data_IF_668076774549
#
_entry.id   IF_668076774549
#
_cell.length_a   1.000
_cell.length_b   1.000
_cell.length_c   1.000
_cell.angle_alpha   90.00
_cell.angle_beta   90.00
_cell.angle_gamma   90.00
#
_symmetry.space_group_name_H-M   'P 1'
#
loop_
_entity.id
_entity.type
_entity.pdbx_description
1 polymer ?
#
# COMPACT_ATOMS: atom_id res chain seq x y z
N UNK A 1 -10.81 -5.88 16.68
CA UNK A 1 -10.77 -5.51 18.01
C UNK A 1 -9.64 -5.32 19.12
N UNK A 2 -9.81 -4.12 20.36
CA UNK A 2 -8.67 -3.57 20.94
C UNK A 2 -9.26 -4.63 22.26
N UNK A 3 -8.37 -5.35 22.79
CA UNK A 3 -8.50 -5.81 23.88
C UNK A 3 -7.65 -5.05 25.20
N UNK A 4 -7.95 -5.01 26.39
CA UNK A 4 -6.85 -4.48 27.84
C UNK A 4 -5.78 -5.47 27.82
N UNK A 5 -4.66 -4.59 27.88
CA UNK A 5 -3.10 -5.44 28.13
C UNK A 5 -3.61 -6.07 29.68
N UNK A 6 -2.95 -7.60 29.53
CA UNK A 6 -2.75 -8.14 30.58
C UNK A 6 -2.24 -8.13 31.59
N UNK A 7 -0.99 -7.06 31.58
CA UNK A 7 -0.39 -6.45 32.08
C UNK A 7 0.60 -5.74 31.56
N UNK A 8 1.73 -5.19 32.39
CA UNK A 8 2.62 -3.78 31.86
C UNK A 8 3.43 -4.18 30.31
N UNK A 9 3.90 -3.25 29.76
CA UNK A 9 4.46 -3.41 28.69
C UNK A 9 5.96 -2.97 28.94
N UNK A 10 6.93 -3.25 28.50
CA UNK A 10 8.31 -2.61 28.08
C UNK A 10 8.69 -2.02 27.12
N UNK A 11 8.51 -1.15 26.94
CA UNK A 11 8.65 -0.44 25.46
C UNK A 11 10.59 -0.59 25.43
N UNK A 12 10.71 -1.69 24.20
CA UNK A 12 12.20 -2.09 24.48
C UNK A 12 12.07 -2.91 22.59
N UNK A 13 11.27 -2.89 22.53
CA UNK A 13 11.35 -4.04 21.07
C UNK A 13 11.20 -4.82 21.26
N UNK A 14 11.29 -5.76 22.26
CA UNK A 14 10.88 -6.96 22.33
C UNK A 14 9.46 -7.50 22.76
N UNK A 15 8.76 -8.20 21.81
CA UNK A 15 7.38 -8.71 22.24
C UNK A 15 7.38 -9.77 22.70
N UNK A 16 8.45 -10.08 24.28
CA UNK A 16 8.14 -10.71 25.03
C UNK A 16 7.42 -11.20 26.19
N UNK A 17 6.51 -9.41 26.72
CA UNK A 17 6.12 -9.80 27.67
C UNK A 17 4.10 -10.68 27.21
N UNK A 18 3.95 -11.25 28.53
CA UNK A 18 2.83 -11.49 28.51
C UNK A 18 1.69 -11.43 27.52
N UNK A 19 1.47 -9.69 27.73
CA UNK A 19 0.77 -8.82 27.57
C UNK A 19 0.56 -9.55 25.84
N UNK A 20 1.54 -8.91 25.15
CA UNK A 20 1.86 -9.47 23.57
C UNK A 20 1.50 -11.16 23.46
N UNK A 21 1.90 -11.62 24.38
CA UNK A 21 1.69 -12.95 24.17
C UNK A 21 0.38 -13.45 23.76
N UNK A 22 -0.59 -12.96 24.71
CA UNK A 22 -2.07 -12.72 24.87
C UNK A 22 -3.22 -12.21 24.03
N UNK A 23 -2.10 -11.19 23.05
CA UNK A 23 -2.28 -10.67 21.80
C UNK A 23 -2.79 -11.21 20.92
N UNK A 24 -3.68 -11.30 20.20
CA UNK A 24 -3.69 -11.88 18.58
C UNK A 24 -2.69 -11.20 17.45
N UNK A 25 -2.64 -11.99 16.50
CA UNK A 25 -1.99 -11.19 15.21
C UNK A 25 -2.90 -10.84 14.85
N UNK A 26 -2.90 -9.52 14.27
CA UNK A 26 -4.12 -8.96 12.75
C UNK A 26 -3.62 -10.57 11.85
N UNK A 27 -4.14 -10.52 10.42
CA UNK A 27 -3.90 -11.03 9.46
C UNK A 27 -2.70 -9.76 8.38
N UNK A 28 -1.75 -11.03 7.89
CA UNK A 28 -0.82 -10.23 7.20
C UNK A 28 -1.55 -9.06 6.27
N UNK A 29 -0.76 -7.96 6.03
CA UNK A 29 -0.81 -6.86 5.63
C UNK A 29 -0.79 -7.47 3.97
N UNK A 30 -2.09 -6.44 3.11
CA UNK A 30 -1.92 -7.05 1.78
C UNK A 30 -1.28 -5.48 1.10
N UNK A 31 -1.09 -5.78 -0.22
CA UNK A 31 -1.14 -4.92 -0.94
C UNK A 31 -2.28 -3.27 -1.32
N UNK A 32 -1.77 -2.07 -1.18
CA UNK A 32 -2.82 -1.11 -1.02
C UNK A 32 -4.00 -1.15 -2.39
N UNK A 33 -3.58 -1.79 -3.12
CA UNK A 33 -4.25 -1.88 -4.20
C UNK A 33 -5.12 -3.59 -4.44
N UNK A 34 -4.55 -4.23 -3.58
CA UNK A 34 -5.44 -5.61 -3.67
C UNK A 34 -7.09 -5.27 -3.59
N UNK A 35 -7.60 -6.01 -4.07
CA UNK A 35 -7.40 -7.41 -4.56
C UNK A 35 -6.59 -7.58 -5.79
N UNK A 36 -6.52 -6.36 -6.57
CA UNK A 36 -6.25 -5.93 -8.15
C UNK A 36 -4.23 -6.33 -8.42
N UNK A 37 -3.57 -6.05 -6.93
CA UNK A 37 -2.07 -6.51 -6.65
C UNK A 37 -2.07 -7.62 -6.24
N UNK A 38 -0.50 -8.17 -6.32
CA UNK A 38 0.53 -9.24 -5.94
C UNK A 38 -0.12 -9.35 -4.22
N UNK A 39 -0.19 -10.26 -3.87
CA UNK A 39 0.45 -10.55 -1.95
C UNK A 39 1.85 -9.87 -2.09
N UNK A 40 1.94 -9.42 -0.90
CA UNK A 40 3.26 -8.71 -0.21
C UNK A 40 3.97 -10.30 -0.39
N UNK A 41 5.20 -10.05 -0.72
CA UNK A 41 6.41 -11.33 -0.13
C UNK A 41 6.87 -11.51 0.52
N UNK A 42 6.74 -10.46 1.59
CA UNK A 42 7.43 -10.90 3.00
C UNK A 42 6.18 -10.39 3.91
N UNK A 43 5.97 -10.96 5.21
CA UNK A 43 5.28 -11.08 6.03
C UNK A 43 5.34 -9.57 6.66
N UNK A 44 4.08 -9.00 7.21
CA UNK A 44 4.17 -7.92 8.00
C UNK A 44 2.81 -8.15 8.91
N UNK A 45 2.62 -7.77 9.89
CA UNK A 45 1.48 -7.80 11.04
C UNK A 45 1.66 -7.44 12.61
N UNK A 46 0.51 -7.21 12.63
CA UNK A 46 0.46 -6.22 14.17
C UNK A 46 -0.21 -7.03 14.83
N UNK A 47 -0.04 -6.02 16.54
CA UNK A 47 -0.43 -6.60 17.61
C UNK A 47 -1.31 -5.01 18.12
N UNK A 48 -2.35 -4.94 18.84
CA UNK A 48 -2.83 -3.63 19.38
C UNK A 48 -3.14 -4.12 20.50
N UNK A 49 -3.39 -3.49 21.81
CA UNK A 49 -3.52 -3.35 23.12
C UNK A 49 -3.86 -1.88 23.83
N UNK A 50 -4.37 -1.79 24.72
CA UNK A 50 -4.42 -0.40 25.72
C UNK A 50 -5.07 -0.88 27.33
N UNK A 51 -4.64 0.61 27.97
CA UNK A 51 -5.11 0.56 29.17
C UNK A 51 -6.13 1.71 29.62
N UNK A 52 -5.81 1.97 30.94
CA UNK A 52 -6.55 3.53 30.95
C UNK A 52 -5.92 4.81 30.47
N UNK A 53 -4.46 4.35 30.00
CA UNK A 53 -3.71 5.96 29.81
C UNK A 53 -3.11 5.58 28.24
N UNK A 54 -2.88 4.34 28.04
CA UNK A 54 -2.40 4.84 26.83
C UNK A 54 -2.56 3.45 25.84
N UNK A 55 -2.36 3.56 24.24
CA UNK A 55 -2.46 2.19 23.14
C UNK A 55 -0.91 1.35 23.06
N UNK A 56 -1.39 0.45 22.96
CA UNK A 56 0.15 -0.28 22.52
C UNK A 56 0.03 -0.64 20.89
N UNK A 57 1.02 -0.58 19.82
CA UNK A 57 1.08 -0.99 19.11
C UNK A 57 2.09 -1.93 18.71
N UNK A 58 1.79 -3.40 18.30
CA UNK A 58 3.22 -3.83 18.35
C UNK A 58 3.32 -4.42 16.62
N UNK A 59 3.95 -3.95 16.09
CA UNK A 59 4.48 -4.98 14.39
C UNK A 59 5.71 -5.77 15.03
N UNK A 60 5.99 -7.00 13.79
CA UNK A 60 6.61 -7.64 13.25
C UNK A 60 6.56 -7.66 11.81
N UNK A 61 7.90 -7.49 11.20
CA UNK A 61 8.52 -7.40 9.57
C UNK A 61 9.43 -8.46 9.34
N UNK A 62 8.84 -9.79 8.38
CA UNK A 62 9.54 -10.04 7.82
C UNK A 62 11.18 -9.59 6.74
N UNK A 63 12.33 -9.29 7.09
CA UNK A 63 13.09 -9.15 6.53
C UNK A 63 14.64 -9.46 6.68
N UNK A 64 14.92 -10.38 5.54
CA UNK A 64 16.05 -11.24 5.17
C UNK A 64 17.50 -10.13 5.58
N UNK A 65 17.39 -8.92 5.07
CA UNK A 65 18.45 -8.24 4.98
C UNK A 65 17.90 -6.80 5.71
N UNK A 66 17.91 -6.73 6.90
CA UNK A 66 17.47 -5.44 7.53
C UNK A 66 18.72 -4.39 7.63
N UNK A 67 18.13 -3.00 7.27
CA UNK A 67 18.75 -2.00 6.53
C UNK A 67 17.85 -1.08 6.86
N UNK A 68 18.87 0.33 6.80
CA UNK A 68 18.21 1.79 7.12
C UNK A 68 19.33 2.62 7.15
N UNK A 69 19.11 4.08 6.35
CA UNK A 69 19.76 5.47 6.42
C UNK A 69 19.75 6.38 7.06
N UNK A 70 18.69 6.47 7.89
CA UNK A 70 18.16 7.68 8.15
C UNK A 70 18.74 7.62 9.62
N UNK A 71 18.96 8.26 10.51
CA UNK A 71 18.98 8.80 11.53
C UNK A 71 18.42 10.25 12.34
N UNK A 72 17.98 10.55 11.22
CA UNK A 72 17.47 12.29 12.05
C UNK A 72 15.77 11.62 12.07
N UNK A 73 15.86 12.10 13.67
CA UNK A 73 13.92 12.23 13.68
C UNK A 73 13.23 13.57 12.90
N UNK A 74 12.12 13.37 12.82
CA UNK A 74 11.42 14.29 11.64
C UNK A 74 12.01 14.41 10.58
N UNK A 75 12.70 13.48 10.29
CA UNK A 75 13.24 13.34 8.52
C UNK A 75 12.08 12.44 7.70
N UNK A 76 12.23 12.75 6.40
CA UNK A 76 11.12 11.78 5.97
C UNK A 76 11.52 10.23 5.87
N UNK A 77 10.69 9.53 6.37
CA UNK A 77 11.19 8.26 7.04
C UNK A 77 10.72 7.32 5.66
N UNK A 78 9.89 7.25 4.66
CA UNK A 78 9.70 6.64 3.56
C UNK A 78 10.97 6.38 2.27
N UNK A 79 11.88 7.18 2.65
CA UNK A 79 12.92 6.50 1.33
C UNK A 79 13.94 5.40 2.50
N UNK A 80 13.63 4.80 3.59
CA UNK A 80 14.40 3.61 3.99
C UNK A 80 12.94 2.48 3.56
N UNK A 81 12.88 1.46 4.10
CA UNK A 81 12.01 0.59 4.88
C UNK A 81 11.88 1.31 5.88
N UNK A 82 10.23 1.21 6.38
CA UNK A 82 9.49 1.59 7.06
C UNK A 82 8.45 0.72 7.76
N UNK A 83 7.62 1.12 8.88
CA UNK A 83 6.50 0.89 9.61
C UNK A 83 5.78 1.92 9.58
N UNK A 84 4.51 2.41 9.49
CA UNK A 84 3.71 3.81 9.70
C UNK A 84 2.47 2.61 10.12
N UNK A 85 1.79 4.06 10.80
CA UNK A 85 0.67 3.67 11.81
C UNK A 85 -0.64 5.06 11.49
N UNK A 86 -1.41 4.99 11.04
CA UNK A 86 -2.49 5.89 10.56
C UNK A 86 -3.33 6.21 11.36
N UNK A 87 -4.10 6.87 12.19
CA UNK A 87 -5.01 6.87 13.97
C UNK A 87 -5.89 7.82 12.81
N UNK A 88 -7.10 7.58 12.69
CA UNK A 88 -7.98 9.05 12.90
C UNK A 88 -8.81 8.16 14.45
N UNK A 89 -8.62 9.14 15.11
CA UNK A 89 -9.43 9.03 16.49
C UNK A 89 -10.66 8.98 16.28
N UNK A 90 -11.35 10.53 15.85
CA UNK A 90 -12.51 10.47 15.73
C UNK A 90 -13.90 9.88 14.44
N UNK A 91 -13.15 9.24 13.59
CA UNK A 91 -13.95 8.66 12.42
C UNK A 91 -13.95 9.26 11.53
N UNK A 92 -13.83 10.68 11.68
CA UNK A 92 -14.61 11.99 10.74
C UNK A 92 -14.35 12.10 9.10
N UNK A 93 -13.23 10.70 8.91
CA UNK A 93 -12.68 11.24 7.89
C UNK A 93 -11.61 12.11 7.36
N UNK A 94 -11.49 13.13 7.86
CA UNK A 94 -10.62 14.24 7.92
C UNK A 94 -9.06 14.60 8.84
N UNK A 95 -9.42 14.36 9.85
CA UNK A 95 -8.26 14.68 10.61
C UNK A 95 -7.53 13.45 11.21
N UNK A 96 -6.45 13.21 10.93
CA UNK A 96 -5.44 12.04 11.51
C UNK A 96 -4.41 12.44 11.78
N UNK A 97 -3.83 11.46 12.88
CA UNK A 97 -2.23 11.27 13.12
C UNK A 97 -1.55 10.16 12.38
N UNK A 98 -0.04 10.56 12.18
CA UNK A 98 0.42 9.66 11.55
C UNK A 98 2.05 9.03 12.24
N UNK A 99 1.96 8.75 11.90
CA UNK A 99 3.59 8.41 12.67
C UNK A 99 4.41 7.03 11.74
N UNK A 100 5.71 7.34 11.18
CA UNK A 100 6.69 6.48 10.73
C UNK A 100 7.90 5.80 11.33
N UNK A 101 8.10 4.70 11.24
CA UNK A 101 9.93 4.56 12.32
C UNK A 101 10.26 3.30 11.20
N UNK A 102 11.63 3.61 11.43
CA UNK A 102 12.26 2.81 10.54
C UNK A 102 13.03 1.90 11.40
N UNK A 103 13.39 0.52 10.82
CA UNK A 103 14.61 -0.24 11.37
C UNK A 103 15.75 0.38 12.23
N UNK A 104 16.14 1.63 12.18
CA UNK A 104 17.14 2.14 13.04
C UNK A 104 16.83 3.06 14.69
N UNK A 105 15.36 3.05 14.49
CA UNK A 105 14.30 3.25 15.72
C UNK A 105 14.39 5.36 15.38
N UNK A 106 14.86 5.48 14.46
CA UNK A 106 14.65 6.76 14.31
C UNK A 106 12.95 7.00 13.47
N UNK A 107 12.05 8.20 14.13
CA UNK A 107 10.86 7.97 14.39
C UNK A 107 10.51 9.67 13.31
N UNK A 108 9.26 9.79 12.76
CA UNK A 108 8.06 10.91 12.20
C UNK A 108 6.89 10.87 12.77
N UNK A 109 6.42 11.85 13.41
CA UNK A 109 5.43 11.59 13.65
C UNK A 109 4.91 13.19 13.01
N UNK A 110 3.37 13.07 12.78
CA UNK A 110 2.76 13.89 12.05
C UNK A 110 1.29 13.94 12.42
N UNK A 111 0.56 15.11 12.31
CA UNK A 111 -0.74 15.48 12.01
C UNK A 111 -1.04 16.25 11.03
N UNK A 112 -1.85 15.79 10.44
CA UNK A 112 -2.83 15.84 9.33
C UNK A 112 -4.50 16.62 9.87
N UNK A 113 -4.19 18.15 9.52
CA UNK A 113 -5.18 18.82 10.42
C UNK A 113 -6.55 18.89 9.21
N UNK A 114 -6.61 18.48 8.06
CA UNK A 114 -7.29 18.47 7.16
C UNK A 114 -7.18 17.62 6.05
N UNK A 115 -8.44 17.17 5.39
CA UNK A 115 -8.41 16.27 4.27
C UNK A 115 -7.00 16.44 3.62
N UNK A 116 -6.29 15.16 3.42
CA UNK A 116 -4.89 14.66 3.05
C UNK A 116 -4.44 15.23 1.19
N UNK A 117 -5.78 15.25 0.29
CA UNK A 117 -5.69 15.61 -0.74
C UNK A 117 -6.21 17.04 -0.63
N UNK A 118 -6.53 17.94 0.46
CA UNK A 118 -6.17 19.15 0.29
C UNK A 118 -4.85 19.77 0.26
N UNK A 119 -4.69 20.93 -0.36
CA UNK A 119 -3.83 21.63 0.02
C UNK A 119 -3.13 22.06 1.12
N UNK A 120 -1.81 21.73 2.37
CA UNK A 120 -1.34 22.13 3.16
C UNK A 120 -2.34 21.55 4.90
N UNK A 121 -2.54 20.35 4.60
CA UNK A 121 -2.80 19.64 5.75
C UNK A 121 -2.15 19.15 6.65
N UNK A 122 -0.56 18.95 6.16
CA UNK A 122 0.43 18.20 7.22
C UNK A 122 1.48 19.20 8.09
N UNK A 123 1.04 18.38 9.30
CA UNK A 123 1.73 19.23 10.21
C UNK A 123 3.10 18.57 10.29
N UNK A 124 4.28 18.82 9.86
CA UNK A 124 5.53 17.63 9.90
C UNK A 124 6.02 18.23 11.26
N UNK A 125 5.93 19.01 12.06
CA UNK A 125 6.42 19.44 13.00
C UNK A 125 5.75 18.86 14.45
N UNK A 126 4.99 18.46 14.34
CA UNK A 126 3.83 17.56 15.37
C UNK A 126 4.61 16.70 15.73
N UNK A 127 4.74 16.92 17.15
CA UNK A 127 5.56 16.06 18.50
C UNK A 127 3.99 15.63 19.33
N UNK A 128 3.85 14.18 19.11
CA UNK A 128 3.06 13.53 19.96
C UNK A 128 3.30 13.64 21.24
N UNK A 129 3.14 13.97 22.43
CA UNK A 129 3.32 14.27 23.90
C UNK A 129 3.51 12.75 24.56
N UNK A 130 4.74 12.31 24.84
CA UNK A 130 4.74 11.25 25.68
C UNK A 130 4.78 9.75 24.72
N UNK A 131 4.64 10.02 23.66
CA UNK A 131 5.10 8.92 22.37
C UNK A 131 5.86 8.13 23.24
N UNK A 132 6.28 6.71 22.81
CA UNK A 132 7.64 5.96 23.46
C UNK A 132 7.37 4.96 21.86
N UNK A 133 8.74 4.61 21.34
CA UNK A 133 8.48 3.82 20.67
C UNK A 133 10.34 3.03 21.09
N UNK A 134 10.41 1.92 20.22
CA UNK A 134 11.68 1.09 20.13
C UNK A 134 11.29 -0.04 19.16
N UNK A 135 12.65 -0.31 18.28
CA UNK A 135 12.95 -1.36 17.76
C UNK A 135 13.64 -2.67 17.89
N UNK A 136 13.64 -3.31 17.59
CA UNK A 136 14.44 -4.72 18.10
C UNK A 136 14.55 -5.63 16.69
N UNK A 137 15.88 -5.33 16.57
CA UNK A 137 16.59 -6.36 14.63
C UNK A 137 16.83 -7.79 15.38
N UNK A 138 15.85 -8.76 14.83
CA UNK A 138 16.27 -9.78 14.62
C UNK A 138 17.13 -10.30 13.51
N UNK A 139 18.53 -10.32 14.09
CA UNK A 139 19.61 -9.81 12.64
C UNK A 139 20.70 -9.24 13.26
N UNK A 140 21.18 -8.82 12.11
CA UNK A 140 22.91 -7.78 11.98
C UNK A 140 22.05 -6.56 10.80
N UNK A 141 21.59 -5.26 11.59
CA UNK A 141 21.05 -4.22 10.97
C UNK A 141 22.30 -3.54 9.83
N UNK A 142 22.13 -3.48 8.69
CA UNK A 142 23.20 -3.45 7.68
C UNK A 142 24.23 -3.70 7.27
N UNK A 143 24.13 -5.20 7.28
CA UNK A 143 24.83 -6.16 6.79
C UNK A 143 24.61 -7.15 5.99
N UNK A 144 24.57 -7.35 5.22
CA UNK A 144 23.98 -7.91 3.82
C UNK A 144 24.93 -9.67 3.46
N UNK A 145 25.90 -9.67 4.78
CA UNK A 145 26.38 -11.25 4.49
C UNK A 145 26.23 -12.17 5.31
N UNK A 146 25.19 -11.69 6.26
CA UNK A 146 24.15 -13.00 6.99
C UNK A 146 22.62 -12.68 6.56
N UNK A 147 21.65 -13.65 7.02
CA UNK A 147 20.58 -13.73 6.60
C UNK A 147 19.70 -13.11 8.23
N UNK A 148 18.74 -11.95 8.09
CA UNK A 148 18.19 -11.70 9.15
C UNK A 148 16.88 -12.34 9.06
N UNK A 149 16.27 -12.59 10.18
CA UNK A 149 14.55 -12.86 10.71
C UNK A 149 13.59 -11.56 10.29
N UNK A 150 14.55 -10.71 10.66
CA UNK A 150 13.42 -9.25 10.39
C UNK A 150 13.59 -8.69 11.87
N UNK A 151 12.92 -7.47 11.98
CA UNK A 151 12.55 -6.59 13.05
C UNK A 151 11.54 -6.64 13.87
N UNK A 152 10.88 -5.87 14.71
CA UNK A 152 9.69 -5.77 15.82
C UNK A 152 10.09 -4.29 16.19
N UNK A 153 8.59 -3.96 16.28
CA UNK A 153 8.44 -2.27 16.87
C UNK A 153 7.47 -2.41 17.91
N UNK A 154 7.90 -2.02 18.71
CA UNK A 154 6.64 -1.19 19.75
C UNK A 154 6.37 0.14 19.52
N UNK A 155 5.53 0.05 19.90
CA UNK A 155 5.26 2.08 20.08
C UNK A 155 4.06 1.89 21.36
N UNK A 156 3.86 3.18 22.30
CA UNK A 156 3.16 3.44 23.51
C UNK A 156 2.58 4.63 23.12
N UNK A 157 1.21 4.85 22.67
CA UNK A 157 0.70 6.14 22.41
C UNK A 157 -0.10 6.53 23.62
N UNK A 158 -0.10 7.65 23.89
CA UNK A 158 -0.56 8.05 24.98
C UNK A 158 -2.29 8.56 24.82
N UNK A 159 -3.26 8.10 25.05
CA UNK A 159 -4.40 8.32 25.01
C UNK A 159 -5.03 10.05 25.29
N UNK A 160 -3.76 11.00 25.99
CA UNK A 160 -4.37 11.75 26.90
C UNK A 160 -3.43 12.87 25.30
N UNK A 161 -2.69 12.44 24.48
CA UNK A 161 -2.07 12.94 22.68
C UNK A 161 -3.06 12.74 22.17
N UNK A 162 -4.16 12.20 22.19
CA UNK A 162 -5.31 12.12 20.93
C UNK A 162 -7.04 13.42 21.14
N UNK A 163 -7.27 13.44 19.87
CA UNK A 163 -8.43 13.89 19.92
C UNK A 163 -9.39 12.73 19.93
N UNK A 164 -9.92 12.52 21.01
CA UNK A 164 -11.19 10.45 20.85
C UNK A 164 -12.59 11.71 20.59
N UNK A 165 -13.12 10.43 19.57
CA UNK A 165 -14.61 9.93 19.38
C UNK A 165 -14.32 8.86 19.69
N UNK A 166 -16.21 8.96 19.93
CA UNK A 166 -16.65 6.86 19.80
C UNK A 166 -16.41 6.21 19.39
N UNK A 167 -15.90 6.16 18.10
CA UNK A 167 -15.28 5.57 16.94
C UNK A 167 -14.06 5.55 16.27
N UNK A 168 -12.78 5.24 15.94
CA UNK A 168 -11.48 5.40 15.74
C UNK A 168 -11.94 4.50 14.40
N UNK A 169 -10.56 4.92 13.40
CA UNK A 169 -10.29 3.94 12.44
C UNK A 169 -8.61 4.53 12.63
N UNK A 170 -8.31 3.24 11.63
CA UNK A 170 -6.71 2.75 11.97
C UNK A 170 -6.45 2.05 10.76
N UNK A 171 -5.39 2.44 10.32
CA UNK A 171 -4.34 1.57 9.15
C UNK A 171 -2.65 1.39 9.77
N UNK A 172 -2.47 0.60 9.09
CA UNK A 172 -0.87 0.30 9.52
C UNK A 172 0.10 -0.19 8.05
N UNK A 173 0.79 0.37 7.89
CA UNK A 173 1.73 0.52 6.58
C UNK A 173 2.84 -0.01 6.77
N UNK A 174 3.52 -1.22 6.17
CA UNK A 174 5.12 -0.93 5.37
C UNK A 174 5.25 -0.54 4.15
N UNK A 175 6.29 0.31 4.14
CA UNK A 175 7.16 0.88 2.76
C UNK A 175 8.29 0.08 2.77
N UNK A 176 8.23 -0.55 1.84
CA UNK A 176 9.17 -1.37 0.73
C UNK A 176 9.49 -1.30 -0.06
N UNK A 177 11.20 -0.96 -0.35
CA UNK A 177 12.07 -1.21 -1.42
C UNK A 177 12.60 -2.45 -1.73
N UNK A 178 12.98 -2.33 -2.95
CA UNK A 178 14.21 -3.68 -3.21
C UNK A 178 15.86 -3.06 -2.88
N UNK A 179 16.14 -4.14 -2.31
CA UNK A 179 17.48 -3.73 -2.27
C UNK A 179 18.68 -4.43 -2.76
N UNK A 180 20.02 -3.98 -3.26
CA UNK A 180 20.79 -4.86 -4.03
C UNK A 180 21.87 -5.28 -2.77
N UNK A 181 22.16 -6.35 -2.93
CA UNK A 181 22.56 -7.19 -1.92
C UNK A 181 24.10 -7.97 -2.19
N UNK A 182 24.48 -7.37 -3.40
CA UNK A 182 25.88 -8.07 -4.11
C UNK A 182 26.93 -6.95 -4.31
N UNK A 183 26.68 -5.58 -3.51
CA UNK A 183 27.67 -4.74 -3.56
C UNK A 183 28.15 -4.19 -2.27
N UNK A 184 29.43 -4.11 -1.71
CA UNK A 184 30.30 -3.95 -0.63
C UNK A 184 29.30 -3.53 0.46
N UNK A 185 28.26 -2.40 -0.13
CA UNK A 185 27.36 -1.68 1.24
C UNK A 185 26.10 -1.95 0.45
N UNK A 186 25.52 -2.34 1.30
CA UNK A 186 23.54 -2.10 1.05
C UNK A 186 23.32 -0.97 0.67
N UNK A 187 22.16 -1.18 -0.38
CA UNK A 187 21.97 0.02 -1.28
C UNK A 187 20.08 -0.12 -1.66
N UNK A 188 19.79 0.63 -1.62
CA UNK A 188 17.66 0.53 -2.34
C UNK A 188 18.94 0.41 -3.47
N UNK A 189 17.55 -0.22 -4.54
CA UNK A 189 18.06 -0.73 -5.96
C UNK A 189 17.57 1.05 -6.75
N UNK A 190 18.13 1.97 -7.37
CA UNK A 190 18.09 2.50 -7.67
C UNK A 190 16.26 2.77 -8.59
N UNK A 191 15.74 3.62 -8.49
CA UNK A 191 14.19 4.17 -9.23
C UNK A 191 13.26 2.33 -8.96
N UNK A 192 13.43 1.25 -8.01
CA UNK A 192 12.61 0.92 -7.53
C UNK A 192 11.14 1.31 -7.16
N UNK A 193 10.78 0.91 -7.33
CA UNK A 193 8.93 0.86 -7.23
C UNK A 193 9.06 0.78 -5.47
N UNK A 194 8.20 1.80 -4.76
CA UNK A 194 8.01 1.76 -3.77
C UNK A 194 6.40 0.47 -3.41
N UNK A 195 6.92 0.08 -2.60
CA UNK A 195 5.77 -1.15 -2.88
C UNK A 195 5.30 -0.74 -0.79
N UNK A 196 3.94 -0.38 -0.90
CA UNK A 196 3.06 -0.13 0.40
C UNK A 196 1.98 -1.10 0.67
N UNK A 197 2.37 -1.85 1.64
CA UNK A 197 1.58 -2.92 1.85
C UNK A 197 1.30 -2.75 3.37
N UNK A 198 -0.47 -2.68 3.16
CA UNK A 198 -0.99 -1.87 4.71
C UNK A 198 -1.83 -3.09 5.12
N UNK A 199 -2.36 -3.25 6.31
CA UNK A 199 -3.48 -3.88 6.95
C UNK A 199 -4.61 -3.75 6.34
N UNK A 200 -5.56 -2.99 5.87
CA UNK A 200 -6.65 -3.02 5.18
C UNK A 200 -6.55 -2.22 4.10
N UNK A 201 -6.34 -2.66 2.58
CA UNK A 201 -6.03 -2.45 1.51
C UNK A 201 -7.20 -1.23 1.20
N UNK A 202 -7.19 -0.17 0.62
CA UNK A 202 -7.98 0.90 0.66
C UNK A 202 -8.57 0.81 -1.03
N UNK A 203 -7.93 -0.15 -1.65
CA UNK A 203 -8.10 -0.94 -3.30
C UNK A 203 -8.30 0.42 -4.06
N UNK A 204 -8.03 1.81 -4.06
CA UNK A 204 -7.45 2.79 -4.83
C UNK A 204 -5.80 3.34 -5.57
N UNK A 205 -5.07 2.39 -4.56
CA UNK A 205 -3.47 3.13 -4.95
C UNK A 205 -3.16 3.96 -3.55
N UNK A 206 -4.38 4.38 -2.79
CA UNK A 206 -3.92 5.48 -1.96
C UNK A 206 -3.82 5.13 -0.34
N UNK A 207 -3.01 5.52 0.32
CA UNK A 207 -3.05 5.23 1.57
C UNK A 207 -3.63 6.09 2.31
N UNK A 208 -3.54 6.82 2.37
CA UNK A 208 -4.41 8.50 2.76
C UNK A 208 -5.81 8.75 2.64
N UNK A 209 -6.35 7.24 2.78
CA UNK A 209 -8.30 7.63 2.68
C UNK A 209 -8.53 7.03 4.21
N UNK A 210 -8.82 7.82 5.36
CA UNK A 210 -9.10 7.40 6.57
C UNK A 210 -10.45 6.98 6.59
N UNK A 211 -11.64 7.00 5.30
CA UNK A 211 -12.83 6.33 5.30
C UNK A 211 -12.70 5.20 5.07
N UNK A 212 -11.62 4.23 4.08
CA UNK A 212 -11.39 2.91 3.99
C UNK A 212 -10.74 2.30 5.10
N UNK A 213 -10.33 2.96 5.53
CA UNK A 213 -8.90 2.29 7.00
C UNK A 213 -9.84 1.44 8.03
N UNK A 214 -9.79 0.32 8.61
CA UNK A 214 -10.48 -0.83 9.98
C UNK A 214 -10.51 -0.03 10.88
N UNK A 215 -12.07 -0.22 11.21
CA UNK A 215 -12.99 0.25 12.65
C UNK A 215 -11.59 -0.12 13.77
N UNK A 216 -11.55 0.59 15.17
CA UNK A 216 -11.53 -0.18 16.16
C UNK A 216 -12.27 -0.46 16.97
N UNK A 217 -12.86 -1.70 17.49
CA UNK A 217 -13.45 -1.37 18.84
C UNK A 217 -12.86 -1.90 19.94
N UNK A 218 -13.03 -1.10 21.15
CA UNK A 218 -12.45 -1.67 22.42
C UNK A 218 -13.12 -2.61 23.30
N UNK A 219 -12.47 -3.18 23.50
CA UNK A 219 -13.04 -4.58 24.45
C UNK A 219 -12.49 -4.27 26.10
N UNK A 220 -13.36 -4.14 26.91
CA UNK A 220 -13.26 -3.92 28.89
C UNK A 220 -12.70 -5.52 28.85
N UNK A 221 -12.63 -6.88 28.24
CA UNK A 221 -11.74 -7.79 28.52
C UNK A 221 -10.36 -7.72 28.32
N UNK A 222 -9.48 -8.19 29.06
CA UNK A 222 -8.10 -8.69 28.62
C UNK A 222 -7.97 -9.56 27.97
N UNK A 223 -6.62 -9.03 27.20
CA UNK A 223 -6.37 -9.94 25.61
C UNK A 223 -5.55 -11.49 26.82
N UNK A 224 -6.03 -12.47 25.82
CA UNK A 224 -6.10 -13.73 26.34
C UNK A 224 -6.82 -14.44 26.92
N UNK A 225 -8.24 -13.60 27.21
CA UNK A 225 -9.12 -14.06 27.68
C UNK A 225 -10.15 -14.53 26.30
N UNK A 226 -11.29 -15.01 26.87
CA UNK A 226 -12.69 -16.00 25.91
C UNK A 226 -13.04 -14.16 25.36
N UNK A 227 -13.14 -14.35 23.65
CA UNK A 227 -13.02 -13.60 22.26
C UNK A 227 -14.84 -12.45 23.00
N UNK A 228 -15.02 -11.64 22.80
CA UNK A 228 -15.52 -10.83 22.83
C UNK A 228 -16.23 -11.06 21.82
N UNK A 229 -17.49 -11.83 21.70
CA UNK A 229 -17.97 -12.52 20.55
C UNK A 229 -19.36 -11.96 20.16
N UNK A 230 -20.16 -11.29 21.56
CA UNK A 230 -21.02 -10.56 21.52
C UNK A 230 -20.38 -9.08 20.97
N UNK A 231 -19.33 -8.29 21.46
CA UNK A 231 -19.06 -7.31 20.92
C UNK A 231 -18.40 -7.20 19.16
N UNK A 232 -17.73 -8.58 19.04
CA UNK A 232 -17.24 -9.01 17.65
C UNK A 232 -19.00 -8.79 16.29
N UNK A 233 -19.59 -9.34 16.90
CA UNK A 233 -20.75 -9.94 15.98
C UNK A 233 -21.82 -8.99 15.90
N UNK A 234 -21.59 -7.71 17.05
CA UNK A 234 -22.53 -5.99 16.62
C UNK A 234 -21.79 -5.11 15.81
N UNK A 235 -20.83 -5.84 14.95
CA UNK A 235 -20.22 -4.86 14.14
C UNK A 235 -20.31 -5.93 12.81
N UNK A 236 -20.71 -6.33 11.71
CA UNK A 236 -20.55 -7.36 10.98
C UNK A 236 -19.68 -7.19 9.62
N UNK A 237 -18.73 -7.28 9.49
CA UNK A 237 -17.99 -7.02 8.26
C UNK A 237 -18.48 -7.37 7.09
N UNK A 238 -19.10 -6.48 6.42
CA UNK A 238 -19.74 -6.54 5.16
C UNK A 238 -18.91 -6.86 3.95
N UNK A 239 -18.66 -7.94 3.36
CA UNK A 239 -17.47 -7.92 2.27
C UNK A 239 -18.70 -7.74 0.75
N UNK A 240 -17.74 -6.71 -0.12
CA UNK A 240 -18.61 -6.65 -1.26
C UNK A 240 -18.42 -7.33 -2.20
N UNK A 241 -19.71 -7.69 -3.20
CA UNK A 241 -19.84 -8.91 -3.64
C UNK A 241 -18.88 -8.83 -4.90
N UNK A 242 -17.97 -9.80 -5.17
CA UNK A 242 -17.28 -10.15 -5.94
C UNK A 242 -17.46 -9.54 -7.31
N UNK A 243 -16.38 -8.63 -8.19
CA UNK A 243 -17.03 -8.39 -9.37
C UNK A 243 -17.19 -9.76 -10.66
N UNK A 244 -18.32 -9.76 -11.14
CA UNK A 244 -18.62 -10.87 -12.47
C UNK A 244 -17.06 -11.11 -13.13
N UNK A 245 -16.94 -12.11 -13.63
CA UNK A 245 -15.91 -12.59 -14.65
C UNK A 245 -16.04 -11.48 -15.73
N UNK A 246 -14.94 -11.04 -16.04
CA UNK A 246 -15.23 -10.10 -17.13
C UNK A 246 -15.59 -11.04 -18.75
N UNK A 247 -16.49 -10.84 -19.78
CA UNK A 247 -16.50 -11.54 -20.50
C UNK A 247 -15.67 -11.00 -22.03
N UNK A 248 -15.18 -11.75 -22.82
CA UNK A 248 -13.73 -10.94 -23.83
C UNK A 248 -15.19 -9.78 -24.87
N UNK A 249 -14.51 -8.92 -24.44
CA UNK A 249 -14.94 -7.28 -24.83
C UNK A 249 -14.78 -6.81 -26.24
N UNK A 250 -15.62 -6.53 -27.12
CA UNK A 250 -15.30 -5.85 -28.41
C UNK A 250 -15.14 -4.21 -27.80
N UNK A 251 -14.20 -3.30 -28.65
CA UNK A 251 -14.54 -2.18 -28.34
C UNK A 251 -15.97 -1.55 -28.22
N UNK A 252 -15.63 -0.82 -27.31
CA UNK A 252 -17.20 0.23 -26.99
C UNK A 252 -17.19 1.75 -27.78
N UNK A 253 -17.97 1.93 -29.04
CA UNK A 253 -17.89 2.99 -29.67
C UNK A 253 -18.72 4.54 -28.94
N UNK A 254 -18.13 5.20 -28.68
CA UNK A 254 -18.18 6.53 -28.14
C UNK A 254 -18.61 7.25 -28.94
N UNK A 255 -20.14 8.20 -29.12
CA UNK A 255 -20.42 8.96 -30.04
C UNK A 255 -19.58 10.20 -29.96
N UNK A 256 -19.53 11.31 -30.86
CA UNK A 256 -18.67 12.29 -30.96
C UNK A 256 -19.22 13.52 -29.86
N UNK A 257 -18.63 13.79 -29.55
CA UNK A 257 -18.96 15.38 -28.00
C UNK A 257 -18.08 15.89 -27.95
N UNK A 258 -18.87 17.00 -27.24
CA UNK A 258 -17.53 18.50 -26.73
C UNK A 258 -18.26 18.51 -25.33
N UNK A 259 -17.19 18.36 -24.20
CA UNK A 259 -17.19 18.34 -23.22
C UNK A 259 -15.51 19.49 -22.53
N UNK A 260 -15.79 19.58 -21.23
CA UNK A 260 -14.87 20.67 -20.33
C UNK A 260 -13.82 19.59 -20.36
N UNK A 261 -12.97 19.40 -20.79
CA UNK A 261 -11.32 18.51 -20.25
C UNK A 261 -10.99 20.06 -19.20
N UNK A 262 -10.54 19.37 -17.60
CA UNK A 262 -9.59 20.11 -16.82
C UNK A 262 -11.44 21.01 -16.49
N UNK A 263 -10.52 21.98 -15.28
CA UNK A 263 -9.11 21.83 -14.76
C UNK A 263 -8.90 20.67 -13.95
N UNK A 264 -7.86 20.93 -14.00
CA UNK A 264 -7.00 19.30 -12.98
C UNK A 264 -7.72 20.49 -11.76
N UNK A 265 -8.23 19.49 -10.79
CA UNK A 265 -8.35 20.21 -9.28
C UNK A 265 -7.26 20.82 -8.47
N UNK A 266 -5.90 20.22 -8.91
CA UNK A 266 -4.95 20.31 -8.10
C UNK A 266 -3.91 21.31 -8.23
N UNK A 267 -3.84 21.81 -9.78
CA UNK A 267 -3.17 22.52 -10.46
C UNK A 267 -4.07 23.18 -11.96
N UNK A 268 -5.07 24.09 -11.21
CA UNK A 268 -5.64 24.79 -13.30
C UNK A 268 -4.64 25.71 -13.62
N UNK A 269 -3.81 26.21 -13.21
CA UNK A 269 -2.78 26.78 -13.90
C UNK A 269 -2.11 25.93 -15.19
N UNK A 270 -1.46 24.59 -15.17
CA UNK A 270 -0.91 23.56 -15.42
C UNK A 270 -1.90 22.44 -16.19
N UNK A 271 -2.97 22.54 -16.18
CA UNK A 271 -4.31 22.24 -16.85
C UNK A 271 -5.62 23.12 -16.67
N UNK A 272 -5.61 24.17 -17.11
CA UNK A 272 -6.69 24.95 -17.36
C UNK A 272 -7.87 24.49 -17.91
N UNK A 273 -9.01 24.80 -17.26
CA UNK A 273 -10.35 24.49 -17.71
C UNK A 273 -10.75 24.59 -19.40
N UNK A 274 -10.94 23.95 -20.18
CA UNK A 274 -11.11 24.54 -21.61
C UNK A 274 -12.09 23.75 -22.77
N UNK A 275 -12.87 23.91 -23.31
CA UNK A 275 -13.59 23.23 -24.24
C UNK A 275 -12.80 22.14 -25.41
N UNK A 276 -13.00 20.83 -25.10
CA UNK A 276 -12.71 20.27 -26.40
C UNK A 276 -13.84 19.70 -27.06
N UNK A 277 -13.49 19.38 -28.17
CA UNK A 277 -14.47 18.26 -29.07
C UNK A 277 -13.36 17.18 -29.91
N UNK A 278 -14.31 16.50 -29.42
CA UNK A 278 -13.86 14.64 -29.75
C UNK A 278 -14.89 13.66 -30.63
N UNK A 279 -13.86 13.58 -31.90
CA UNK A 279 -15.15 12.91 -33.00
C UNK A 279 -15.01 11.60 -32.43
N UNK A 280 -16.50 10.98 -32.82
CA UNK A 280 -16.92 9.64 -32.36
C UNK A 280 -15.49 8.53 -32.48
N UNK A 281 -14.82 7.68 -31.49
CA UNK A 281 -14.23 6.82 -31.44
C UNK A 281 -14.23 5.68 -31.02
N UNK A 282 -13.50 4.22 -31.12
CA UNK A 282 -13.98 3.01 -30.52
C UNK A 282 -12.87 2.89 -29.33
N UNK A 283 -13.50 2.65 -28.21
CA UNK A 283 -12.24 2.35 -26.84
C UNK A 283 -12.29 0.98 -26.85
N UNK A 284 -11.02 0.38 -25.77
CA UNK A 284 -10.99 -0.82 -25.06
C UNK A 284 -11.58 -0.51 -23.88
N UNK A 285 -12.40 -1.43 -23.76
CA UNK A 285 -13.39 -0.90 -21.88
C UNK A 285 -12.62 -1.73 -21.05
N UNK A 286 -11.22 -2.57 -21.26
CA UNK A 286 -10.40 -2.64 -20.15
C UNK A 286 -8.94 -2.72 -21.02
N UNK A 287 -7.87 -2.47 -19.52
CA UNK A 287 -6.64 -2.57 -19.56
C UNK A 287 -6.48 -3.35 -21.16
N UNK A 288 -5.19 -3.52 -21.65
CA UNK A 288 -4.68 -4.93 -22.16
C UNK A 288 -4.05 -5.65 -21.57
N UNK A 289 -4.49 -7.16 -21.49
CA UNK A 289 -4.33 -8.21 -20.86
C UNK A 289 -2.75 -9.03 -21.04
N UNK A 290 -2.68 -9.54 -19.87
CA UNK A 290 -1.38 -10.28 -20.12
C UNK A 290 -1.09 -11.34 -20.99
N UNK A 291 -2.34 -12.06 -21.51
CA UNK A 291 -2.42 -12.75 -22.19
C UNK A 291 -2.31 -11.94 -23.74
N UNK A 292 -3.04 -11.38 -24.23
CA UNK A 292 -3.28 -10.67 -25.23
C UNK A 292 -1.24 -9.98 -25.31
N UNK A 293 -0.83 -9.39 -24.24
CA UNK A 293 0.51 -8.82 -24.75
C UNK A 293 1.41 -10.07 -25.12
N UNK A 294 1.53 -11.34 -24.00
CA UNK A 294 2.19 -12.39 -24.52
C UNK A 294 1.96 -13.03 -26.16
N UNK A 295 0.46 -12.55 -26.39
CA UNK A 295 0.14 -13.09 -27.79
C UNK A 295 0.88 -12.20 -29.04
N UNK A 296 0.59 -11.05 -28.69
CA UNK A 296 1.60 -10.17 -29.55
C UNK A 296 3.03 -10.54 -29.18
N UNK A 297 3.79 -10.57 -28.38
CA UNK A 297 5.16 -11.00 -28.37
C UNK A 297 5.68 -11.77 -28.44
N UNK A 298 4.81 -12.98 -28.81
CA UNK A 298 5.22 -14.66 -29.72
C UNK A 298 4.65 -14.19 -30.96
N UNK A 299 3.86 -13.18 -31.52
CA UNK A 299 3.80 -13.00 -32.99
C UNK A 299 4.80 -12.34 -33.83
N UNK A 300 5.89 -12.92 -34.84
CA UNK A 300 6.85 -12.56 -35.69
C UNK A 300 7.76 -11.71 -34.58
N UNK A 301 8.68 -10.59 -34.90
CA UNK A 301 9.55 -10.27 -34.22
C UNK A 301 9.40 -9.04 -33.40
N UNK A 302 8.41 -9.75 -32.42
CA UNK A 302 8.20 -8.46 -30.95
C UNK A 302 8.90 -8.22 -29.96
N UNK A 303 9.98 -9.21 -30.11
CA UNK A 303 10.80 -9.48 -28.77
C UNK A 303 11.79 -8.86 -28.26
N UNK A 304 11.80 -7.22 -28.92
CA UNK A 304 12.30 -6.06 -28.09
C UNK A 304 11.51 -5.49 -27.22
N UNK A 305 10.10 -5.98 -27.68
CA UNK A 305 9.25 -5.30 -26.78
C UNK A 305 8.69 -5.76 -25.16
N UNK A 306 9.92 -6.81 -25.07
CA UNK A 306 9.63 -7.41 -23.75
C UNK A 306 10.67 -6.75 -22.53
N UNK A 307 10.11 -5.91 -21.94
CA UNK A 307 11.26 -5.85 -21.00
C UNK A 307 11.87 -6.65 -19.84
N UNK A 308 13.12 -5.87 -19.64
CA UNK A 308 13.71 -6.60 -18.58
C UNK A 308 12.79 -6.84 -17.38
N UNK A 309 11.97 -5.91 -16.72
CA UNK A 309 10.95 -5.90 -15.40
C UNK A 309 9.64 -6.92 -15.88
N UNK A 310 9.68 -7.41 -16.96
CA UNK A 310 8.37 -7.92 -17.39
C UNK A 310 8.95 -9.99 -17.05
N UNK A 311 10.08 -9.76 -16.75
CA UNK A 311 10.57 -11.26 -16.32
C UNK A 311 10.22 -11.53 -15.13
N UNK A 312 9.98 -10.59 -14.05
CA UNK A 312 9.07 -10.85 -12.60
C UNK A 312 7.69 -11.48 -13.15
N UNK A 313 7.91 -12.93 -12.75
CA UNK A 313 6.43 -13.88 -13.12
C UNK A 313 5.12 -13.13 -11.97
N UNK A 314 5.54 -12.95 -11.01
CA UNK A 314 4.77 -12.77 -9.89
C UNK A 314 4.22 -11.09 -10.14
N UNK A 315 5.02 -10.21 -11.06
CA UNK A 315 4.64 -8.83 -11.28
C UNK A 315 3.29 -8.75 -12.65
N UNK A 316 4.30 -9.17 -14.20
CA UNK A 316 3.58 -8.80 -15.11
C UNK A 316 2.82 -10.30 -15.79
N UNK A 317 3.49 -11.42 -15.13
CA UNK A 317 2.93 -12.73 -15.41
C UNK A 317 2.95 -13.54 -16.70
N UNK A 318 4.39 -12.59 -17.73
CA UNK A 318 5.02 -13.19 -19.00
C UNK A 318 6.09 -13.64 -18.29
N UNK A 319 6.57 -15.07 -18.59
CA UNK A 319 7.77 -15.62 -18.72
C UNK A 319 8.52 -16.02 -19.91
N UNK A 320 9.75 -15.25 -20.29
CA UNK A 320 10.34 -15.92 -21.56
C UNK A 320 11.18 -17.14 -21.31
N UNK A 321 10.30 -18.20 -22.02
CA UNK A 321 11.32 -19.55 -22.27
C UNK A 321 11.75 -19.57 -22.97
N UNK A 322 13.60 -19.30 -23.91
CA UNK A 322 13.57 -19.63 -24.64
C UNK A 322 13.09 -18.05 -25.64
N UNK A 323 12.90 -18.57 -27.16
CA UNK A 323 12.20 -17.60 -27.88
C UNK A 323 10.58 -17.35 -27.63
N UNK A 324 9.92 -18.40 -26.92
CA UNK A 324 8.68 -17.75 -26.20
C UNK A 324 7.92 -17.11 -24.88
N UNK A 325 7.31 -16.54 -25.03
CA UNK A 325 6.17 -16.05 -24.04
C UNK A 325 5.28 -16.54 -23.46
N UNK A 326 5.31 -17.02 -22.28
CA UNK A 326 4.28 -17.93 -21.60
C UNK A 326 3.45 -17.25 -20.48
N UNK A 327 2.61 -17.27 -20.45
CA UNK A 327 1.49 -16.33 -19.66
C UNK A 327 1.62 -17.09 -18.01
N UNK A 328 1.91 -16.87 -16.96
CA UNK A 328 1.93 -17.60 -15.79
C UNK A 328 0.13 -17.79 -15.21
N UNK A 329 -0.36 -19.24 -15.40
CA UNK A 329 -1.50 -19.39 -15.27
C UNK A 329 -2.00 -18.57 -13.89
N UNK A 330 -3.21 -18.45 -14.44
CA UNK A 330 -4.28 -17.73 -13.23
C UNK A 330 -4.03 -16.40 -13.58
N UNK A 331 -3.25 -15.50 -14.40
CA UNK A 331 -3.26 -14.11 -14.56
C UNK A 331 -2.99 -13.46 -15.74
N UNK A 332 -4.13 -14.60 -16.63
CA UNK A 332 -4.33 -14.63 -18.18
C UNK A 332 -4.70 -12.88 -18.54
N UNK A 333 -6.04 -12.46 -17.48
CA UNK A 333 -6.90 -11.51 -17.75
C UNK A 333 -6.61 -10.40 -16.98
N UNK A 334 -5.00 -10.28 -15.91
CA UNK A 334 -5.08 -8.90 -15.40
C UNK A 334 -4.43 -8.23 -16.50
N UNK A 335 -4.52 -7.20 -16.06
CA UNK A 335 -3.50 -5.86 -16.91
C UNK A 335 -2.02 -5.86 -17.44
N UNK A 336 -1.54 -5.96 -18.23
CA UNK A 336 0.10 -6.12 -18.50
C UNK A 336 0.62 -4.95 -18.04
N UNK A 337 1.97 -4.95 -16.84
CA UNK A 337 2.57 -3.91 -16.63
C UNK A 337 3.58 -4.07 -17.15
N UNK A 338 4.47 -2.59 -16.95
CA UNK A 338 5.93 -2.93 -17.47
C UNK A 338 6.52 -2.41 -18.73
N UNK A 339 5.11 -2.56 -19.49
CA UNK A 339 4.96 -2.57 -20.85
C UNK A 339 5.33 -0.75 -20.82
N UNK A 340 6.44 -0.47 -21.98
CA UNK A 340 7.06 1.04 -21.90
C UNK A 340 5.76 1.67 -23.35
N UNK A 341 5.73 2.92 -23.54
CA UNK A 341 5.12 3.97 -24.45
C UNK A 341 5.24 3.17 -25.69
N UNK A 342 6.34 2.91 -26.34
CA UNK A 342 7.03 2.31 -27.11
C UNK A 342 5.98 0.80 -27.51
N UNK A 343 6.31 0.15 -26.53
CA UNK A 343 5.54 -1.00 -26.99
C UNK A 343 4.03 -1.37 -26.83
N UNK A 344 3.75 -0.05 -26.26
CA UNK A 344 1.96 -0.39 -26.16
C UNK A 344 1.18 0.42 -27.29
N UNK A 345 2.35 1.45 -28.09
CA UNK A 345 2.31 1.71 -29.53
C UNK A 345 2.21 1.05 -30.48
N UNK A 346 3.25 -0.08 -30.19
CA UNK A 346 3.68 -1.35 -31.31
C UNK A 346 2.65 -2.67 -31.41
N UNK A 347 1.94 -2.83 -30.04
CA UNK A 347 0.67 -3.48 -29.87
C UNK A 347 -0.52 -3.04 -30.02
N UNK A 348 -0.39 -1.78 -30.08
CA UNK A 348 -1.60 -1.19 -30.82
C UNK A 348 -1.45 -1.43 -32.18
N UNK A 349 -0.68 -0.68 -32.83
CA UNK A 349 -0.80 -0.83 -34.24
C UNK A 349 -0.50 -2.16 -34.69
N UNK A 350 -0.27 -3.12 -34.22
CA UNK A 350 -0.14 -4.79 -34.54
C UNK A 350 -1.62 -5.67 -34.94
N UNK A 351 -2.79 -4.20 -33.47
CA UNK A 351 -3.74 -5.08 -33.75
C UNK A 351 -4.77 -3.80 -34.49
N UNK A 352 -4.14 -3.07 -35.32
CA UNK A 352 -5.21 -2.33 -35.96
C UNK A 352 -5.90 -1.33 -35.01
N UNK A 353 -5.30 -1.02 -33.90
CA UNK A 353 -5.89 0.26 -33.38
C UNK A 353 -4.83 1.39 -33.17
N UNK A 354 -4.89 2.10 -31.90
CA UNK A 354 -4.12 3.20 -31.69
C UNK A 354 -4.32 3.60 -30.15
N UNK A 355 -3.18 4.14 -29.77
CA UNK A 355 -3.74 4.75 -28.27
C UNK A 355 -4.68 5.94 -27.97
N UNK A 356 -5.62 6.00 -27.39
CA UNK A 356 -6.60 7.30 -27.20
C UNK A 356 -5.40 8.65 -27.08
N UNK A 357 -5.94 9.38 -27.64
CA UNK A 357 -5.50 10.49 -26.66
C UNK A 357 -6.11 10.92 -25.02
N UNK A 358 -5.39 12.08 -24.38
CA UNK A 358 -5.44 12.54 -23.57
C UNK A 358 -7.22 13.03 -23.42
N UNK A 359 -7.93 13.47 -24.72
CA UNK A 359 -8.82 13.73 -24.13
C UNK A 359 -10.28 12.34 -24.53
N UNK A 360 -10.05 11.87 -24.93
CA UNK A 360 -10.37 10.24 -25.85
C UNK A 360 -10.42 9.85 -24.76
N UNK A 361 -9.62 9.64 -23.75
CA UNK A 361 -9.12 8.73 -22.40
C UNK A 361 -9.76 9.25 -21.38
N UNK A 362 -10.10 10.67 -21.15
CA UNK A 362 -10.94 11.30 -19.79
C UNK A 362 -12.55 11.34 -20.38
N UNK A 363 -12.23 11.22 -21.60
CA UNK A 363 -14.56 11.07 -22.37
C UNK A 363 -14.70 9.71 -21.64
N UNK A 364 -13.88 8.73 -21.85
CA UNK A 364 -14.06 7.52 -21.59
C UNK A 364 -13.82 6.82 -20.04
N UNK A 365 -13.24 7.62 -19.18
CA UNK A 365 -13.52 7.15 -18.14
C UNK A 365 -14.57 7.91 -17.35
#
# INVERSE_FOLDING_TARGET
MCYRASGPITIDGHLNEKAWQDAEWSQPFQDHQAPYAPAPWKTTRFKMLYDDTNLYFAAQLQEENVWGTLHQRDCVIYYDNDFEIFLDATADGVGYYEFEINALNTAWDMFHETDYHRASALHSDYDVTGLRHAVQVQGTLNYHYDEDEGWTVEVLWPLASLRRGDVWRLNFSRVQYLHIYDHLFPAMVPQSPCEDWIWQSTDTGDLHNPEMWGKVIFSDQVGGSVKDEELEQGFPVRRPPRPPKAQVREMVWLPPCTFTLGPDPTDARRSPAHQVEVGGFWMDPCPVTVAEFASFLNAGDHHLHYSTWMRIPERCGIVREGDQYQVVAGREQYPVVYVSYEAAFAYAAFHGKALPSEAQWERAA
#
